data_IF_894226670740
#
_entry.id   IF_894226670740
#
_cell.length_a   1.000
_cell.length_b   1.000
_cell.length_c   1.000
_cell.angle_alpha   90.00
_cell.angle_beta   90.00
_cell.angle_gamma   90.00
#
_symmetry.space_group_name_H-M   'P 1'
#
loop_
_entity.id
_entity.type
_entity.pdbx_description
1 polymer ?
#
# COMPACT_ATOMS: atom_id res chain seq x y z
N UNK A 1 -15.76 -22.05 6.96
CA UNK A 1 -14.40 -20.94 7.43
C UNK A 1 -13.24 -22.20 8.06
N UNK A 2 -12.56 -22.39 8.01
CA UNK A 2 -11.10 -22.99 8.75
C UNK A 2 -10.88 -22.02 9.71
N UNK A 3 -10.39 -23.65 10.90
CA UNK A 3 -10.26 -22.38 12.57
C UNK A 3 -9.35 -21.64 12.56
N UNK A 4 -7.88 -21.79 11.52
CA UNK A 4 -6.96 -20.87 11.20
C UNK A 4 -7.34 -19.53 10.52
N UNK A 5 -8.71 -19.88 9.50
CA UNK A 5 -8.85 -18.37 9.24
C UNK A 5 -9.72 -17.96 10.08
N UNK A 6 -10.33 -18.31 11.25
CA UNK A 6 -11.26 -17.61 11.87
C UNK A 6 -10.29 -16.72 13.01
N UNK A 7 -9.28 -17.52 12.88
CA UNK A 7 -8.40 -17.13 14.21
C UNK A 7 -7.88 -15.73 13.64
N UNK A 8 -7.21 -15.67 12.27
CA UNK A 8 -6.70 -14.79 11.73
C UNK A 8 -7.86 -13.49 11.80
N UNK A 9 -9.12 -13.39 11.51
CA UNK A 9 -9.87 -12.58 11.24
C UNK A 9 -10.08 -12.30 12.72
N UNK A 10 -9.90 -12.85 13.99
CA UNK A 10 -10.13 -12.28 14.97
C UNK A 10 -9.18 -11.92 15.46
N UNK A 11 -7.91 -11.72 14.90
CA UNK A 11 -6.66 -11.26 15.69
C UNK A 11 -5.94 -10.50 14.45
N UNK A 12 -6.93 -9.43 13.29
CA UNK A 12 -7.06 -8.95 11.72
C UNK A 12 -5.84 -7.92 12.20
N UNK A 13 -5.92 -7.17 13.39
CA UNK A 13 -5.45 -5.55 13.50
C UNK A 13 -4.27 -6.26 14.32
N UNK A 14 -3.63 -7.18 14.89
CA UNK A 14 -2.01 -7.70 14.60
C UNK A 14 -1.13 -7.98 13.46
N UNK A 15 -2.20 -8.93 12.95
CA UNK A 15 -1.81 -9.41 11.87
C UNK A 15 -1.13 -8.30 10.80
N UNK A 16 -2.31 -6.87 10.78
CA UNK A 16 -1.45 -5.88 9.72
C UNK A 16 -0.57 -5.18 10.58
N UNK A 17 -0.20 -5.32 12.07
CA UNK A 17 0.54 -4.24 12.77
C UNK A 17 1.75 -4.95 12.70
N UNK A 18 2.15 -6.44 11.96
CA UNK A 18 3.51 -7.17 11.48
C UNK A 18 4.31 -6.22 10.74
N UNK A 19 3.52 -5.08 9.42
CA UNK A 19 3.79 -5.03 8.46
C UNK A 19 3.56 -3.18 8.53
N UNK A 20 2.38 -2.97 9.15
CA UNK A 20 1.99 -1.07 9.14
C UNK A 20 2.31 -0.97 11.03
N UNK A 21 3.12 0.15 10.99
CA UNK A 21 3.83 0.79 12.04
C UNK A 21 2.51 1.96 12.67
N UNK A 22 1.95 1.75 13.92
CA UNK A 22 1.47 2.92 14.18
C UNK A 22 -0.08 2.89 13.26
N UNK A 23 -0.85 3.71 13.64
CA UNK A 23 -2.34 4.07 12.76
C UNK A 23 -3.34 2.72 12.96
N UNK A 24 -3.56 2.84 14.93
CA UNK A 24 -3.98 2.23 14.86
C UNK A 24 -5.70 2.11 14.79
N UNK A 25 -6.34 3.43 14.44
CA UNK A 25 -7.65 3.72 14.24
C UNK A 25 -7.62 3.18 12.76
N UNK A 26 -7.18 3.57 11.47
CA UNK A 26 -7.17 2.64 10.70
C UNK A 26 -7.23 1.45 10.52
N UNK A 27 -5.83 0.69 11.01
CA UNK A 27 -6.28 -0.73 10.95
C UNK A 27 -7.61 -0.96 12.06
N UNK A 28 -7.80 -0.61 12.63
CA UNK A 28 -9.18 -0.78 13.42
C UNK A 28 -10.39 -0.79 12.19
N UNK A 29 -10.51 -0.23 11.90
CA UNK A 29 -11.48 0.32 10.67
C UNK A 29 -11.52 -0.27 9.81
N UNK A 30 -10.85 -0.61 9.00
CA UNK A 30 -10.77 -1.63 7.98
C UNK A 30 -10.63 -3.19 8.75
N UNK A 31 -10.53 -3.19 10.11
CA UNK A 31 -10.85 -4.83 10.12
C UNK A 31 -11.39 -4.79 10.59
N UNK A 32 -12.76 -4.13 11.43
CA UNK A 32 -13.91 -3.91 11.63
C UNK A 32 -14.89 -4.35 9.99
N UNK A 33 -14.10 -3.41 9.13
CA UNK A 33 -15.14 -4.01 7.61
C UNK A 33 -15.06 -4.95 7.31
N UNK A 34 -13.58 -5.68 7.23
CA UNK A 34 -13.30 -6.74 6.55
C UNK A 34 -14.30 -8.24 7.38
N UNK A 35 -14.11 -7.48 8.74
CA UNK A 35 -15.03 -8.44 9.54
C UNK A 35 -16.23 -9.48 9.11
N UNK A 36 -17.11 -7.60 8.84
CA UNK A 36 -17.93 -7.15 8.27
C UNK A 36 -18.79 -8.31 7.22
N UNK A 37 -17.82 -8.21 6.10
CA UNK A 37 -17.82 -8.42 5.10
C UNK A 37 -17.68 -10.23 4.86
N UNK A 38 -17.01 -11.07 5.60
CA UNK A 38 -16.62 -12.48 6.13
C UNK A 38 -17.34 -12.93 6.49
N UNK A 39 -18.39 -11.77 7.73
CA UNK A 39 -19.40 -12.64 8.43
C UNK A 39 -20.97 -12.42 7.76
N UNK A 40 -20.49 -12.31 6.56
CA UNK A 40 -21.99 -12.02 5.43
C UNK A 40 -23.11 -10.84 6.02
N UNK A 41 -22.58 -9.77 6.29
CA UNK A 41 -23.66 -8.84 7.32
C UNK A 41 -23.40 -7.71 6.47
N UNK A 42 -22.50 -7.75 5.27
CA UNK A 42 -23.03 -6.49 4.09
C UNK A 42 -23.55 -7.10 2.90
N UNK A 43 -23.98 -5.77 2.02
CA UNK A 43 -24.90 -6.43 0.87
C UNK A 43 -23.78 -7.13 -0.17
N UNK A 44 -24.00 -8.70 -0.49
CA UNK A 44 -23.41 -8.89 -1.25
C UNK A 44 -23.04 -8.91 -2.98
N UNK A 45 -23.82 -7.67 -3.55
CA UNK A 45 -23.90 -7.05 -4.59
C UNK A 45 -22.42 -6.14 -4.63
N UNK A 46 -22.05 -5.53 -3.66
CA UNK A 46 -20.58 -4.71 -2.97
C UNK A 46 -20.08 -4.97 -2.98
N UNK A 47 -18.72 -4.53 -3.82
CA UNK A 47 -16.65 -5.21 -3.20
C UNK A 47 -16.92 -5.68 -1.72
N UNK A 48 -15.52 -5.93 -1.56
CA UNK A 48 -15.33 -6.69 0.27
C UNK A 48 -15.57 -5.44 0.58
N UNK A 49 -14.68 -4.47 0.68
CA UNK A 49 -14.71 -2.91 1.17
C UNK A 49 -14.03 -1.78 0.13
N UNK A 50 -14.39 -0.42 0.82
CA UNK A 50 -14.17 0.44 -0.10
C UNK A 50 -13.87 1.72 1.25
N UNK A 51 -12.91 2.22 1.26
CA UNK A 51 -11.97 3.12 1.88
C UNK A 51 -11.56 4.30 1.54
N UNK A 52 -11.74 5.56 1.13
CA UNK A 52 -10.48 6.86 1.23
C UNK A 52 -9.76 6.71 2.60
N UNK A 53 -8.58 6.49 1.87
CA UNK A 53 -7.45 7.01 3.09
C UNK A 53 -6.46 8.19 3.05
N UNK A 54 -6.77 9.06 3.68
CA UNK A 54 -6.06 10.46 4.21
C UNK A 54 -5.27 10.42 4.86
N UNK A 55 -4.01 11.05 4.80
CA UNK A 55 -2.55 11.30 5.13
C UNK A 55 -1.80 12.05 4.38
N UNK A 56 -0.16 12.54 4.78
CA UNK A 56 0.60 12.54 4.16
C UNK A 56 1.21 11.61 3.32
N UNK A 57 2.26 11.73 2.44
CA UNK A 57 3.30 10.69 2.20
C UNK A 57 3.87 10.13 3.21
N UNK A 58 4.11 8.44 3.36
CA UNK A 58 4.89 8.09 3.88
C UNK A 58 4.67 7.52 5.08
N UNK A 59 3.26 7.47 5.52
CA UNK A 59 2.70 7.21 6.66
C UNK A 59 2.04 5.55 6.25
N UNK A 60 1.98 4.94 6.24
CA UNK A 60 2.10 3.93 5.78
C UNK A 60 0.80 3.51 4.79
N UNK A 61 -0.05 4.56 3.76
CA UNK A 61 -1.08 4.15 2.91
C UNK A 61 -0.93 2.86 2.58
N UNK A 62 0.27 2.95 1.61
CA UNK A 62 0.38 1.69 0.46
C UNK A 62 0.73 0.60 1.68
N UNK A 63 1.51 0.89 2.41
CA UNK A 63 2.04 -0.43 3.36
C UNK A 63 0.57 -1.13 3.82
N UNK A 64 -0.49 -0.61 4.19
CA UNK A 64 -1.96 -1.08 4.59
C UNK A 64 -2.24 -1.77 3.49
N UNK A 65 -2.31 -1.08 1.82
CA UNK A 65 -2.93 -1.67 1.21
C UNK A 65 -1.94 -3.13 0.43
N UNK A 66 -0.87 -3.45 0.54
CA UNK A 66 0.20 -4.26 0.87
C UNK A 66 -0.71 -5.58 1.61
N UNK A 67 -0.45 -5.05 2.66
CA UNK A 67 -0.82 -6.06 4.18
C UNK A 67 -2.29 -6.78 3.80
N UNK A 68 -3.17 -5.83 3.46
CA UNK A 68 -4.32 -6.33 3.07
C UNK A 68 -4.51 -7.62 1.85
N UNK A 69 -3.68 -7.25 1.03
CA UNK A 69 -3.57 -8.03 -0.34
C UNK A 69 -2.84 -8.99 0.08
N UNK A 70 -1.94 -9.08 0.87
CA UNK A 70 -1.11 -10.40 1.39
C UNK A 70 -1.99 -11.36 1.92
N UNK A 71 -2.85 -10.60 3.00
CA UNK A 71 -4.14 -11.55 4.00
C UNK A 71 -5.22 -11.60 3.57
N UNK A 72 -5.83 -10.98 2.12
CA UNK A 72 -7.10 -11.23 2.05
C UNK A 72 -6.45 -12.39 0.27
N UNK A 73 -5.45 -12.14 -0.10
CA UNK A 73 -5.35 -13.14 -1.21
C UNK A 73 -3.97 -13.79 -1.41
N UNK A 74 -3.16 -13.90 -0.27
CA UNK A 74 -1.67 -14.78 -0.10
C UNK A 74 -0.55 -14.56 -0.96
N UNK A 75 -1.34 -12.76 -1.89
CA UNK A 75 0.19 -12.24 -2.06
C UNK A 75 -0.14 -10.67 -1.98
N UNK A 76 1.13 -10.62 -2.03
CA UNK A 76 1.17 -8.39 -1.52
C UNK A 76 0.87 -8.06 -3.05
N UNK A 77 1.53 -9.07 -4.07
CA UNK A 77 0.79 -8.38 -5.28
C UNK A 77 -0.19 -8.37 -6.11
N UNK A 78 -1.16 -8.72 -5.17
CA UNK A 78 -2.58 -8.73 -5.44
C UNK A 78 -3.17 -7.38 -5.38
N UNK A 79 -2.51 -6.96 -6.21
CA UNK A 79 -2.75 -5.20 -5.90
C UNK A 79 -2.83 -4.71 -7.71
N UNK A 80 -4.34 -3.93 -8.23
CA UNK A 80 -4.02 -3.61 -8.72
C UNK A 80 -4.08 -1.68 -8.97
N UNK A 81 -3.15 -1.11 -9.47
CA UNK A 81 -3.00 0.28 -8.91
C UNK A 81 -2.96 1.37 -10.71
N UNK A 82 -4.21 1.97 -10.08
CA UNK A 82 -4.16 3.10 -10.75
C UNK A 82 -3.98 4.68 -9.99
N UNK A 83 -2.84 5.22 -10.98
CA UNK A 83 -2.60 6.95 -10.33
C UNK A 83 -3.60 7.34 -11.14
N UNK A 84 -3.96 8.22 -10.36
CA UNK A 84 -5.42 8.84 -10.63
C UNK A 84 -4.89 10.23 -11.31
N UNK A 85 -3.45 10.71 -11.42
CA UNK A 85 -2.72 11.44 -11.89
C UNK A 85 -2.79 11.45 -13.41
N UNK A 86 -3.07 10.45 -13.91
CA UNK A 86 -2.86 10.44 -14.97
C UNK A 86 -4.24 10.02 -15.93
N UNK A 87 -5.59 10.52 -15.12
CA UNK A 87 -7.13 10.57 -15.49
C UNK A 87 -7.39 11.79 -14.80
N UNK A 88 -6.74 13.17 -15.40
CA UNK A 88 -7.01 14.61 -15.54
C UNK A 88 -8.19 14.70 -16.40
N UNK A 89 -7.86 14.55 -17.43
CA UNK A 89 -8.21 14.93 -18.39
C UNK A 89 -9.64 14.35 -19.00
N UNK A 90 -10.74 14.75 -19.17
CA UNK A 90 -11.93 15.15 -19.68
C UNK A 90 -12.73 13.58 -20.44
N UNK A 91 -11.60 12.94 -21.22
CA UNK A 91 -12.02 11.47 -21.87
C UNK A 91 -11.44 10.23 -21.17
N UNK A 92 -10.54 10.68 -20.19
CA UNK A 92 -9.29 9.68 -19.27
C UNK A 92 -10.08 8.64 -18.98
N UNK A 93 -11.39 8.99 -18.46
CA UNK A 93 -12.75 7.68 -17.77
C UNK A 93 -12.70 6.61 -18.74
N UNK A 94 -12.66 6.66 -20.18
CA UNK A 94 -12.39 5.73 -21.27
C UNK A 94 -11.59 4.45 -21.23
N UNK A 95 -9.95 5.54 -20.43
CA UNK A 95 -9.28 4.24 -20.64
C UNK A 95 -9.15 3.33 -19.45
N UNK A 96 -10.19 3.21 -18.35
CA UNK A 96 -10.55 3.03 -17.71
C UNK A 96 -11.33 1.65 -18.02
N UNK A 97 -12.19 1.98 -18.75
CA UNK A 97 -13.32 1.07 -19.63
C UNK A 97 -13.02 0.13 -20.87
N UNK A 98 -12.46 0.93 -21.78
CA UNK A 98 -11.83 0.72 -22.88
C UNK A 98 -12.56 2.02 -23.94
N UNK A 99 -11.82 2.55 -24.85
CA UNK A 99 -12.62 3.25 -26.08
C UNK A 99 -13.62 2.63 -26.63
N UNK A 100 -14.78 3.23 -27.36
CA UNK A 100 -15.65 3.10 -27.98
C UNK A 100 -15.36 2.27 -29.59
N UNK A 101 -15.97 1.69 -29.93
CA UNK A 101 -15.73 0.80 -31.83
C UNK A 101 -15.39 2.59 -31.92
N UNK A 102 -14.74 1.87 -33.21
CA UNK A 102 -14.12 2.72 -33.86
C UNK A 102 -12.93 4.09 -33.55
N UNK A 103 -12.74 4.05 -32.22
CA UNK A 103 -11.32 4.78 -31.59
C UNK A 103 -10.13 3.86 -31.31
N UNK A 104 -9.42 5.04 -31.14
CA UNK A 104 -8.21 4.00 -30.71
C UNK A 104 -8.01 3.69 -29.77
N UNK A 105 -7.10 2.41 -29.26
CA UNK A 105 -7.65 1.42 -27.82
C UNK A 105 -8.50 0.99 -27.68
N UNK A 106 -9.59 0.55 -28.49
CA UNK A 106 -10.61 -0.17 -28.35
C UNK A 106 -10.30 -1.66 -28.33
N UNK A 107 -9.38 -2.34 -29.13
CA UNK A 107 -9.06 -3.24 -29.30
C UNK A 107 -8.07 -3.62 -27.75
N UNK A 108 -7.11 -2.71 -26.86
CA UNK A 108 -6.88 -3.35 -25.78
C UNK A 108 -7.67 -3.21 -24.65
N UNK A 109 -9.01 -2.75 -25.08
CA UNK A 109 -9.67 -2.58 -23.58
C UNK A 109 -9.19 -1.24 -22.65
N UNK A 110 -9.80 -1.45 -21.68
CA UNK A 110 -9.59 -0.50 -20.69
C UNK A 110 -8.75 -1.00 -19.61
N UNK A 111 -8.01 -0.20 -18.97
CA UNK A 111 -7.30 -0.68 -18.28
C UNK A 111 -7.55 -1.17 -16.65
N UNK A 112 -8.47 -0.59 -15.98
CA UNK A 112 -8.96 -0.86 -14.90
C UNK A 112 -9.72 -2.38 -15.15
N UNK A 113 -10.78 -2.45 -15.92
CA UNK A 113 -11.41 -3.96 -16.60
C UNK A 113 -10.72 -4.86 -17.06
N UNK A 114 -9.81 -4.58 -18.06
CA UNK A 114 -8.86 -5.79 -18.09
C UNK A 114 -7.78 -6.24 -16.97
N UNK A 115 -7.21 -5.32 -16.16
CA UNK A 115 -6.71 -5.30 -15.01
C UNK A 115 -7.46 -6.72 -14.39
N UNK A 116 -8.52 -6.45 -14.01
CA UNK A 116 -9.53 -7.15 -13.11
C UNK A 116 -10.43 -8.39 -13.74
N UNK A 117 -10.41 -8.30 -14.79
CA UNK A 117 -10.49 -9.38 -15.37
C UNK A 117 -9.37 -10.83 -15.77
N UNK A 118 -8.17 -10.08 -15.45
CA UNK A 118 -7.08 -10.80 -14.84
C UNK A 118 -6.96 -11.15 -13.62
N UNK A 119 -7.21 -10.28 -12.87
CA UNK A 119 -6.94 -10.33 -11.39
C UNK A 119 -8.40 -9.88 -10.74
N UNK A 120 -9.10 -11.23 -10.55
CA UNK A 120 -10.46 -10.45 -9.90
C UNK A 120 -10.82 -10.28 -8.22
N UNK A 121 -9.75 -11.28 -7.57
CA UNK A 121 -9.63 -11.42 -6.44
C UNK A 121 -8.32 -10.12 -6.02
N UNK A 122 -8.40 -9.12 -5.81
CA UNK A 122 -7.34 -8.23 -5.82
C UNK A 122 -7.99 -6.72 -4.95
N UNK A 123 -6.54 -6.00 -4.05
CA UNK A 123 -6.82 -4.64 -3.92
C UNK A 123 -6.59 -3.76 -4.84
N UNK A 124 -7.76 -3.11 -5.46
CA UNK A 124 -7.76 -1.93 -6.18
C UNK A 124 -7.39 -0.74 -5.65
N UNK A 125 -6.17 -0.01 -6.10
CA UNK A 125 -5.79 0.89 -5.49
C UNK A 125 -5.82 1.96 -6.55
N UNK A 126 -6.12 2.74 -6.21
CA UNK A 126 -6.68 4.18 -6.43
C UNK A 126 -5.75 5.48 -6.28
N UNK A 127 -4.59 6.20 -6.58
CA UNK A 127 -3.52 7.09 -5.82
C UNK A 127 -4.39 8.18 -6.38
N UNK A 128 -4.07 8.74 -5.72
CA UNK A 128 -4.20 10.59 -5.25
C UNK A 128 -5.43 11.14 -6.38
N UNK A 129 -6.66 10.41 -5.40
CA UNK A 129 -7.87 10.43 -6.19
C UNK A 129 -8.35 11.79 -6.54
N UNK A 130 -8.18 13.01 -5.67
CA UNK A 130 -8.26 14.42 -6.08
C UNK A 130 -7.82 15.02 -7.58
N UNK A 131 -6.71 14.44 -8.09
CA UNK A 131 -6.47 14.71 -9.21
C UNK A 131 -7.13 13.91 -10.41
N UNK A 132 -8.10 13.49 -9.82
CA UNK A 132 -8.83 12.64 -10.94
C UNK A 132 -9.84 13.61 -11.99
N UNK A 133 -10.20 13.65 -13.12
CA UNK A 133 -11.42 14.16 -13.36
C UNK A 133 -12.74 13.98 -13.03
N UNK A 134 -13.57 14.74 -12.96
CA UNK A 134 -15.39 14.10 -12.40
C UNK A 134 -15.61 13.32 -12.80
N UNK A 135 -16.02 12.82 -14.54
CA UNK A 135 -16.03 11.63 -15.16
C UNK A 135 -15.23 10.48 -15.01
N UNK A 136 -14.36 10.47 -14.57
CA UNK A 136 -14.14 9.14 -13.82
C UNK A 136 -14.74 8.93 -12.24
N UNK A 137 -14.98 9.51 -11.56
CA UNK A 137 -16.23 9.23 -10.32
C UNK A 137 -16.52 8.64 -10.92
N UNK A 138 -17.88 8.92 -11.73
CA UNK A 138 -19.19 8.22 -12.73
C UNK A 138 -19.06 7.38 -12.62
N UNK A 139 -17.71 6.32 -13.19
CA UNK A 139 -17.31 5.11 -13.78
C UNK A 139 -17.02 4.34 -12.20
N UNK A 140 -16.09 5.27 -11.20
CA UNK A 140 -16.21 4.95 -10.04
C UNK A 140 -17.67 4.35 -9.26
N UNK A 141 -18.47 5.29 -9.11
CA UNK A 141 -20.17 5.38 -8.37
C UNK A 141 -20.66 3.93 -8.90
N UNK A 142 -20.72 3.75 -10.48
CA UNK A 142 -21.21 2.25 -10.62
C UNK A 142 -20.35 1.21 -10.20
N UNK A 143 -19.33 1.45 -9.92
CA UNK A 143 -18.12 0.03 -9.22
C UNK A 143 -18.75 -0.31 -8.15
N UNK A 144 -19.16 1.11 -7.25
CA UNK A 144 -19.38 0.71 -5.83
C UNK A 144 -20.79 0.54 -5.38
N UNK A 145 -21.81 0.92 -6.40
CA UNK A 145 -23.12 0.60 -6.16
C UNK A 145 -23.50 -0.80 -6.54
N UNK A 146 -22.87 -1.17 -7.78
CA UNK A 146 -23.20 -2.33 -8.68
C UNK A 146 -22.12 -3.77 -8.26
N UNK A 147 -21.29 -3.17 -7.73
CA UNK A 147 -20.16 -4.50 -7.84
C UNK A 147 -19.85 -4.87 -8.98
N UNK A 148 -19.67 -4.16 -10.02
CA UNK A 148 -19.74 -4.47 -11.63
C UNK A 148 -18.90 -2.78 -12.47
N UNK A 149 -18.30 -3.05 -13.30
CA UNK A 149 -18.22 -2.43 -14.82
C UNK A 149 -18.55 -2.93 -16.11
N UNK A 150 -19.35 -2.42 -16.86
CA UNK A 150 -19.06 -3.36 -18.27
C UNK A 150 -18.43 -2.51 -18.87
N UNK A 151 -17.14 -3.25 -19.62
CA UNK A 151 -16.33 -2.76 -21.10
C UNK A 151 -16.52 -2.49 -22.06
N UNK A 152 -15.97 -2.13 -23.21
CA UNK A 152 -16.49 -1.12 -23.71
C UNK A 152 -16.38 -2.64 -25.56
N UNK A 153 -16.52 -3.71 -24.64
CA UNK A 153 -16.82 -4.85 -25.56
C UNK A 153 -18.18 -5.45 -25.22
N UNK A 154 -18.36 -4.65 -24.05
CA UNK A 154 -20.00 -5.12 -23.00
C UNK A 154 -19.68 -6.46 -22.31
N UNK A 155 -18.64 -6.62 -22.25
CA UNK A 155 -18.40 -7.44 -21.39
C UNK A 155 -18.76 -7.09 -19.41
N UNK A 156 -19.11 -7.60 -18.67
CA UNK A 156 -19.36 -7.43 -17.55
C UNK A 156 -18.25 -8.44 -16.97
N UNK A 157 -17.77 -6.98 -16.09
CA UNK A 157 -15.90 -7.37 -15.17
C UNK A 157 -16.91 -6.97 -13.44
N UNK A 158 -16.63 -8.32 -12.96
CA UNK A 158 -16.86 -8.33 -11.58
C UNK A 158 -15.66 -7.55 -10.46
N UNK A 159 -16.29 -6.80 -9.82
CA UNK A 159 -15.10 -6.32 -8.52
C UNK A 159 -15.83 -6.67 -7.28
N UNK A 160 -16.98 -7.80 -7.37
CA UNK A 160 -17.31 -8.15 -5.43
C UNK A 160 -16.01 -8.90 -4.73
N UNK A 161 -15.34 -9.56 -5.56
CA UNK A 161 -13.69 -10.37 -4.78
C UNK A 161 -13.02 -8.97 -4.71
N UNK A 162 -13.13 -7.77 -4.42
CA UNK A 162 -11.53 -6.89 -4.96
C UNK A 162 -12.43 -6.24 -3.31
N UNK A 163 -11.12 -5.08 -2.66
CA UNK A 163 -10.87 -4.14 -1.62
C UNK A 163 -10.93 -2.99 -2.57
N UNK A 164 -11.18 -1.83 -2.28
CA UNK A 164 -11.05 -0.85 -3.74
C UNK A 164 -10.72 0.32 -2.33
N UNK A 165 -9.28 1.11 -2.49
CA UNK A 165 -9.08 2.02 -2.30
C UNK A 165 -8.41 3.04 -2.65
N UNK A 166 -8.96 4.06 -2.30
CA UNK A 166 -8.66 5.43 -2.72
C UNK A 166 -7.81 6.16 -1.95
N UNK A 167 -6.42 6.94 -2.37
CA UNK A 167 -5.91 7.58 -1.30
C UNK A 167 -5.80 9.13 -2.11
N UNK A 168 -5.75 10.00 -1.01
CA UNK A 168 -5.40 11.41 -1.05
C UNK A 168 -4.74 12.06 0.24
N UNK A 169 -3.73 13.17 -0.70
CA UNK A 169 -2.99 14.04 0.15
C UNK A 169 -4.05 15.09 1.13
N UNK A 170 -5.23 15.08 0.49
CA UNK A 170 -5.88 15.97 1.25
C UNK A 170 -6.36 16.08 2.86
N UNK A 171 -6.74 16.92 3.06
CA UNK A 171 -7.74 17.04 4.81
C UNK A 171 -8.75 16.44 4.28
N UNK A 172 -9.58 15.84 5.40
CA UNK A 172 -11.23 15.69 5.10
C UNK A 172 -11.77 16.73 4.51
N UNK A 173 -11.72 17.68 5.05
CA UNK A 173 -12.37 19.25 4.69
C UNK A 173 -12.40 19.63 3.35
N UNK A 174 -10.68 19.29 2.88
CA UNK A 174 -10.71 19.70 1.55
C UNK A 174 -11.13 18.42 0.72
N UNK A 175 -10.95 17.40 1.30
CA UNK A 175 -11.54 16.02 0.32
C UNK A 175 -13.18 16.61 0.04
N UNK A 176 -14.02 16.83 0.96
CA UNK A 176 -15.58 17.21 0.83
C UNK A 176 -15.74 18.30 0.09
N UNK A 177 -14.70 19.24 0.54
CA UNK A 177 -15.14 20.78 -1.12
C UNK A 177 -14.68 20.29 -2.41
N UNK A 178 -14.11 19.49 -2.69
CA UNK A 178 -13.71 18.94 -3.79
C UNK A 178 -14.19 17.76 -4.85
N UNK A 179 -15.00 16.82 -3.60
CA UNK A 179 -15.72 15.42 -3.97
C UNK A 179 -17.03 15.26 -3.88
N UNK A 180 -17.92 15.47 -4.97
CA UNK A 180 -19.59 15.06 -4.41
C UNK A 180 -19.60 14.65 -3.23
N UNK A 181 -20.66 14.55 -2.12
CA UNK A 181 -21.23 14.08 -1.14
C UNK A 181 -21.62 12.67 -1.96
N UNK A 182 -22.58 12.44 -3.05
CA UNK A 182 -23.10 11.15 -3.40
C UNK A 182 -21.92 10.03 -3.52
N UNK A 183 -20.71 11.02 -3.91
CA UNK A 183 -19.78 9.64 -3.96
C UNK A 183 -19.27 9.52 -2.43
N UNK A 184 -18.76 10.38 -1.61
CA UNK A 184 -18.30 9.89 0.07
C UNK A 184 -19.24 9.07 0.69
N UNK A 185 -20.74 9.18 0.09
CA UNK A 185 -21.63 8.46 0.90
C UNK A 185 -22.04 7.05 0.69
N UNK A 186 -21.16 6.72 -0.74
CA UNK A 186 -21.17 5.30 -1.20
C UNK A 186 -19.73 5.12 -0.69
N UNK A 187 -18.78 5.48 -0.27
CA UNK A 187 -17.67 4.75 0.07
C UNK A 187 -17.98 4.12 1.81
N UNK A 188 -17.76 2.92 1.80
CA UNK A 188 -17.97 2.78 3.56
C UNK A 188 -16.86 3.10 4.90
N UNK A 189 -15.84 3.85 4.49
CA UNK A 189 -15.29 4.68 5.55
C UNK A 189 -13.61 5.43 4.73
N UNK A 190 -13.75 6.92 5.85
CA UNK A 190 -12.99 7.66 5.70
C UNK A 190 -11.93 7.43 6.38
N UNK A 191 -10.82 6.94 6.11
CA UNK A 191 -9.89 6.44 7.29
C UNK A 191 -8.69 7.20 7.30
N UNK A 192 -8.58 8.19 8.69
CA UNK A 192 -7.45 9.06 8.65
C UNK A 192 -6.19 8.56 8.82
N UNK A 193 -4.84 8.62 8.72
CA UNK A 193 -3.70 8.63 9.19
C UNK A 193 -2.66 9.36 9.41
N UNK A 194 -2.60 9.31 10.60
CA UNK A 194 -1.50 9.63 11.33
C UNK A 194 0.11 10.31 11.36
N UNK A 195 0.64 11.54 11.29
CA UNK A 195 2.13 11.39 10.98
C UNK A 195 2.86 10.57 11.44
N UNK A 196 3.83 10.18 11.36
CA UNK A 196 4.52 9.22 12.38
C UNK A 196 5.25 9.85 13.21
N UNK A 197 5.65 9.43 14.25
CA UNK A 197 6.56 9.83 15.50
C UNK A 197 7.97 9.25 15.44
N UNK A 198 8.81 10.02 15.74
CA UNK A 198 9.84 9.20 16.20
C UNK A 198 10.41 7.62 16.47
N UNK A 199 9.65 7.34 17.50
CA UNK A 199 9.39 5.94 18.04
C UNK A 199 9.10 5.35 16.94
N UNK A 200 8.32 5.71 15.82
CA UNK A 200 7.09 5.34 14.88
C UNK A 200 8.30 4.98 13.64
N UNK A 201 8.56 5.95 13.45
CA UNK A 201 9.87 5.53 12.17
C UNK A 201 11.07 5.14 12.96
N UNK A 202 11.51 4.59 14.00
CA UNK A 202 12.73 3.87 14.85
C UNK A 202 11.87 2.60 14.04
N UNK A 203 10.32 1.60 14.38
CA UNK A 203 10.12 0.83 14.33
C UNK A 203 10.06 0.66 12.54
N UNK A 204 9.80 1.83 11.96
CA UNK A 204 10.21 1.30 10.16
C UNK A 204 11.04 0.61 10.14
N UNK A 205 12.00 1.65 10.25
CA UNK A 205 13.72 1.28 9.94
C UNK A 205 13.94 0.02 10.52
N UNK A 206 13.78 -0.72 12.06
CA UNK A 206 13.80 -1.74 12.25
C UNK A 206 12.86 -3.11 11.58
N UNK A 207 11.76 -2.63 11.19
CA UNK A 207 11.24 -3.88 9.83
C UNK A 207 12.02 -3.65 8.80
N UNK A 208 12.09 -2.60 8.09
CA UNK A 208 13.14 -2.83 7.14
C UNK A 208 14.60 -3.17 6.97
N UNK A 209 15.25 -3.19 8.15
CA UNK A 209 16.21 -4.19 8.73
C UNK A 209 16.13 -5.26 8.84
N UNK A 210 15.05 -5.80 9.76
CA UNK A 210 15.02 -6.97 9.40
C UNK A 210 14.36 -7.80 8.23
N UNK A 211 13.87 -7.32 7.23
CA UNK A 211 13.94 -7.45 5.57
C UNK A 211 15.20 -7.77 5.19
N UNK A 212 15.85 -6.77 5.33
CA UNK A 212 17.30 -7.02 4.97
C UNK A 212 18.37 -8.24 5.58
N UNK A 213 17.97 -8.15 6.81
CA UNK A 213 18.47 -9.57 7.32
C UNK A 213 18.37 -10.96 6.89
N UNK A 214 16.35 -11.02 6.61
CA UNK A 214 16.19 -12.42 6.26
C UNK A 214 16.69 -12.55 4.25
N UNK A 215 16.74 -11.12 3.95
CA UNK A 215 17.41 -11.78 2.27
C UNK A 215 18.71 -11.66 2.13
N UNK A 216 19.71 -11.74 3.26
CA UNK A 216 20.75 -11.65 3.29
C UNK A 216 21.61 -13.12 3.94
N UNK A 217 20.66 -13.35 5.12
CA UNK A 217 20.74 -14.74 5.34
C UNK A 217 20.07 -15.56 4.24
N UNK A 218 19.56 -15.25 3.16
CA UNK A 218 19.44 -16.82 1.96
C UNK A 218 20.84 -16.17 1.20
N UNK A 219 21.22 -15.33 1.45
CA UNK A 219 22.62 -15.13 0.57
C UNK A 219 23.71 -15.82 1.36
N UNK A 220 23.91 -16.65 2.37
CA UNK A 220 24.75 -16.83 3.65
C UNK A 220 25.83 -15.18 4.29
N UNK A 221 24.68 -14.38 4.40
CA UNK A 221 25.45 -12.75 4.83
C UNK A 221 24.48 -12.96 6.35
N UNK A 222 25.19 -12.88 7.74
CA UNK A 222 24.53 -13.27 9.07
C UNK A 222 24.70 -11.12 9.23
N UNK A 223 23.79 -10.36 8.80
CA UNK A 223 24.26 -8.90 8.99
C UNK A 223 23.85 -8.31 10.36
N UNK A 224 24.11 -7.91 11.37
CA UNK A 224 23.83 -7.37 12.47
C UNK A 224 23.52 -5.90 12.85
N UNK A 225 22.89 -5.45 13.00
CA UNK A 225 22.46 -3.74 13.29
C UNK A 225 22.25 -3.53 14.49
N UNK A 226 22.88 -2.54 14.73
CA UNK A 226 23.11 -1.95 16.68
C UNK A 226 22.13 -1.16 16.85
N UNK A 227 21.23 -0.62 18.10
CA UNK A 227 20.52 0.32 18.36
C UNK A 227 20.17 1.78 18.11
N UNK A 228 21.65 2.01 18.00
CA UNK A 228 22.47 3.41 18.03
C UNK A 228 22.35 3.46 16.65
N UNK A 229 22.64 2.52 15.27
CA UNK A 229 22.67 2.83 13.85
C UNK A 229 20.96 2.50 13.80
N UNK A 230 19.85 1.80 14.15
CA UNK A 230 18.64 1.88 13.65
C UNK A 230 18.08 3.46 14.12
N UNK A 231 18.40 4.15 15.25
CA UNK A 231 18.31 5.71 15.53
C UNK A 231 19.01 6.37 14.20
N UNK A 232 20.01 6.46 14.13
CA UNK A 232 21.01 7.07 13.18
C UNK A 232 19.95 6.80 11.81
N UNK A 233 19.77 6.01 11.37
CA UNK A 233 19.31 5.88 9.88
C UNK A 233 17.50 6.17 10.20
N UNK A 234 16.82 6.43 11.44
CA UNK A 234 15.57 6.90 11.52
C UNK A 234 15.68 8.52 11.34
N UNK A 235 16.71 9.07 11.48
CA UNK A 235 17.01 10.60 11.76
C UNK A 235 17.53 11.20 10.39
N UNK A 236 18.32 10.09 9.62
CA UNK A 236 18.40 10.14 8.48
C UNK A 236 17.19 9.84 7.07
N UNK A 237 16.64 9.02 7.52
CA UNK A 237 15.60 8.55 6.91
C UNK A 237 13.95 9.58 7.17
N UNK A 238 14.10 10.13 7.86
CA UNK A 238 12.79 10.90 8.13
C UNK A 238 12.51 12.30 7.24
N UNK A 239 11.44 12.70 7.06
CA UNK A 239 11.63 13.58 6.06
C UNK A 239 9.74 14.31 6.16
N UNK A 240 9.77 15.24 7.21
CA UNK A 240 8.55 15.91 6.99
C UNK A 240 7.70 16.01 6.24
N UNK A 241 7.85 16.16 5.07
CA UNK A 241 7.14 15.88 3.38
C UNK A 241 7.07 14.66 3.32
N UNK A 242 8.11 13.62 3.37
CA UNK A 242 7.78 12.76 2.99
C UNK A 242 7.77 11.73 3.81
N UNK A 243 7.61 11.66 4.88
CA UNK A 243 7.66 11.01 6.07
C UNK A 243 8.77 9.84 6.45
N UNK A 244 8.34 8.61 6.25
CA UNK A 244 9.40 7.69 6.38
C UNK A 244 10.17 6.73 4.63
N UNK A 245 9.03 7.61 4.27
CA UNK A 245 9.38 7.39 2.26
C UNK A 245 10.79 6.85 2.08
N UNK A 246 12.06 7.97 2.90
CA UNK A 246 13.18 8.21 2.78
C UNK A 246 14.16 6.93 3.02
N UNK A 247 13.38 6.41 4.21
CA UNK A 247 13.91 5.22 5.01
C UNK A 247 15.26 3.99 3.96
N UNK A 248 14.12 4.04 3.19
CA UNK A 248 14.47 2.80 2.40
C UNK A 248 15.75 3.23 1.13
N UNK A 249 16.12 4.16 1.07
CA UNK A 249 16.91 5.35 0.42
C UNK A 249 18.61 5.17 1.44
N UNK A 250 18.06 5.36 2.84
CA UNK A 250 18.95 5.35 3.40
C UNK A 250 19.67 4.39 4.09
N UNK A 251 18.82 3.17 4.08
CA UNK A 251 19.61 2.15 4.30
C UNK A 251 20.54 1.28 2.97
N UNK A 252 20.10 1.58 2.01
CA UNK A 252 20.74 1.07 0.50
C UNK A 252 22.16 2.28 0.64
N UNK A 253 21.91 3.31 0.94
CA UNK A 253 22.79 4.19 1.16
C UNK A 253 24.41 4.07 2.13
N UNK A 254 23.68 3.98 3.52
CA UNK A 254 24.54 4.10 4.26
C UNK A 254 24.44 2.47 4.83
N UNK A 255 24.03 1.51 4.59
CA UNK A 255 24.38 0.17 5.01
C UNK A 255 24.98 -0.76 3.42
N UNK A 256 23.89 -0.89 2.84
CA UNK A 256 24.14 -1.98 1.52
C UNK A 256 24.92 -1.33 0.84
N UNK A 257 25.31 0.23 0.44
CA UNK A 257 26.04 0.12 -0.75
C UNK A 257 27.63 0.18 0.40
N UNK A 258 27.77 0.57 1.28
CA UNK A 258 29.13 0.67 2.20
C UNK A 258 29.65 -0.57 2.58
N UNK A 259 28.72 -1.64 2.68
CA UNK A 259 28.78 -2.89 2.96
C UNK A 259 29.72 -3.61 1.88
N UNK A 260 28.51 -3.25 0.45
CA UNK A 260 29.23 -4.06 -0.73
C UNK A 260 30.68 -3.76 -1.22
N UNK A 261 30.84 -2.33 -1.04
CA UNK A 261 32.93 -2.13 -0.94
C UNK A 261 33.50 -2.84 0.07
N UNK A 262 33.16 -2.90 1.39
CA UNK A 262 33.48 -3.60 1.84
C UNK A 262 34.23 -4.92 1.65
N UNK A 263 32.98 -5.68 1.02
CA UNK A 263 33.32 -7.11 1.08
C UNK A 263 33.74 -6.93 -0.38
N UNK A 264 33.77 -6.50 -1.26
CA UNK A 264 34.44 -6.45 -2.46
C UNK A 264 36.25 -6.01 -1.85
N UNK A 265 36.10 -4.85 -1.47
CA UNK A 265 37.77 -4.86 -1.00
C UNK A 265 37.96 -5.73 0.11
N UNK A 266 37.71 -6.75 0.15
CA UNK A 266 38.31 -8.26 1.02
C UNK A 266 38.22 -7.64 2.69
N UNK A 267 37.32 -6.61 3.11
CA UNK A 267 37.88 -5.92 4.67
C UNK A 267 36.64 -6.87 5.82
N UNK A 268 35.47 -7.21 5.36
CA UNK A 268 34.38 -8.07 5.60
C UNK A 268 34.78 -9.59 5.27
N UNK A 269 34.68 -10.55 5.81
CA UNK A 269 34.74 -12.05 6.02
C UNK A 269 33.32 -12.03 6.29
N UNK A 270 32.26 -12.52 5.04
CA UNK A 270 30.96 -13.22 4.59
C UNK A 270 30.82 -14.01 5.71
N UNK A 271 31.87 -15.09 5.95
CA UNK A 271 31.68 -16.24 6.74
C UNK A 271 31.34 -16.23 8.52
N UNK A 272 31.64 -15.09 8.79
CA UNK A 272 31.21 -14.26 10.03
C UNK A 272 30.50 -13.48 10.09
N UNK A 273 29.59 -13.21 11.15
CA UNK A 273 28.27 -12.73 11.50
C UNK A 273 29.09 -10.96 11.07
N UNK A 274 28.33 -10.50 10.32
CA UNK A 274 28.84 -9.02 10.21
C UNK A 274 27.76 -7.75 10.92
N UNK A 275 28.70 -7.17 11.85
CA UNK A 275 27.98 -5.86 13.01
C UNK A 275 28.32 -4.78 12.04
N UNK A 276 27.10 -3.95 12.16
CA UNK A 276 27.06 -2.59 11.62
C UNK A 276 27.02 -2.14 12.80
N UNK A 277 27.99 -0.71 13.38
CA UNK A 277 27.72 -0.10 14.71
C UNK A 277 28.19 1.48 14.09
N UNK A 278 27.94 2.11 15.11
CA UNK A 278 27.83 3.75 15.20
C UNK A 278 29.11 4.43 15.79
N UNK A 279 30.10 4.53 14.97
CA UNK A 279 31.29 4.91 15.45
C UNK A 279 31.84 6.35 15.03
N UNK A 280 32.01 7.77 15.64
CA UNK A 280 32.69 8.75 15.64
C UNK A 280 31.37 9.67 14.80
N UNK A 281 30.12 9.08 14.46
CA UNK A 281 29.44 9.74 13.80
C UNK A 281 29.39 9.19 12.42
N UNK A 282 30.23 7.85 12.00
CA UNK A 282 29.81 7.07 11.02
C UNK A 282 29.32 5.77 11.47
N UNK A 283 29.03 4.83 10.26
CA UNK A 283 28.76 3.67 10.29
C UNK A 283 29.98 3.10 10.06
N UNK A 284 30.65 1.85 10.84
CA UNK A 284 31.22 0.85 10.90
C UNK A 284 31.17 -0.68 10.96
N UNK A 285 31.80 -1.17 9.51
CA UNK A 285 31.37 -2.50 9.67
C UNK A 285 32.61 -3.15 9.83
N UNK A 286 32.16 -4.30 10.70
CA UNK A 286 33.27 -5.21 11.55
C UNK A 286 32.75 -6.55 11.53
N UNK A 287 33.87 -7.42 11.79
CA UNK A 287 33.10 -9.29 11.85
C UNK A 287 34.99 -9.15 12.84
#
# INVERSE_FOLDING_TARGET
>A
MMQSEKDKLLNLESELHKRVIGQEEAIQAVSDAIRRSRAGLQDPKRPIGSFIFLGTTGVGKTELAKALADYLFDDENMITRIDMSEYQEKFSATRLIGAPPGYVGYDEGGQLTEAIRRKPYSVVLFDEMEKAHPDVFNVLLQLLDDGRLTDNKGRVVNFKNTLIILTSNLTEEQLRSQVRPEFLNRIDDIIHFDELSEDHIREVVQLQVNRIHKMLLEQNIDLRVTDDVIRYIAKEGYDPQFGARPVKRALQRLVLNELSKAIIAGKINTQQPVIVELKGGELNFKN
#
